data_IF_007326534109
#
_entry.id   IF_007326534109
#
_cell.length_a   1.000
_cell.length_b   1.000
_cell.length_c   1.000
_cell.angle_alpha   90.00
_cell.angle_beta   90.00
_cell.angle_gamma   90.00
#
_symmetry.space_group_name_H-M   'P 1'
#
loop_
_entity.id
_entity.type
_entity.pdbx_description
1 polymer ?
#
# COMPACT_ATOMS: atom_id res chain seq x y z
N UNK A 1 27.97 -32.84 -71.49
CA UNK A 1 26.52 -32.58 -71.77
C UNK A 1 25.62 -33.89 -71.35
N UNK A 2 25.61 -34.18 -70.31
CA UNK A 2 24.55 -35.51 -70.69
C UNK A 2 23.53 -35.60 -69.55
N UNK A 3 22.29 -35.59 -69.96
CA UNK A 3 21.18 -35.34 -68.77
C UNK A 3 21.00 -36.62 -68.54
N UNK A 4 20.83 -36.56 -66.82
CA UNK A 4 20.78 -37.74 -66.03
C UNK A 4 19.17 -37.73 -65.92
N UNK A 5 18.45 -39.24 -66.52
CA UNK A 5 17.11 -39.09 -66.08
C UNK A 5 16.55 -39.53 -64.77
N UNK A 6 15.66 -38.96 -64.22
CA UNK A 6 14.80 -39.47 -63.16
C UNK A 6 14.38 -40.74 -63.43
N UNK A 7 14.31 -41.44 -62.71
CA UNK A 7 13.45 -42.79 -62.10
C UNK A 7 13.86 -43.55 -61.24
N UNK A 8 13.19 -43.98 -60.01
CA UNK A 8 13.63 -45.51 -58.91
C UNK A 8 14.34 -45.97 -58.31
N UNK A 9 13.77 -45.30 -57.09
CA UNK A 9 13.81 -46.16 -55.95
C UNK A 9 12.65 -46.15 -55.00
N UNK A 10 11.67 -47.17 -55.03
CA UNK A 10 10.84 -47.78 -54.50
C UNK A 10 11.15 -48.70 -53.92
N UNK A 11 12.27 -48.45 -52.84
CA UNK A 11 12.49 -50.08 -52.12
C UNK A 11 11.97 -49.62 -50.65
N UNK A 12 10.99 -50.78 -50.48
CA UNK A 12 10.40 -51.46 -49.36
C UNK A 12 11.50 -51.34 -48.28
N UNK A 13 11.09 -51.03 -47.26
CA UNK A 13 11.52 -50.88 -45.86
C UNK A 13 10.48 -50.64 -44.82
N UNK A 14 9.29 -51.85 -45.03
CA UNK A 14 9.24 -51.95 -43.34
C UNK A 14 9.66 -52.03 -42.53
N UNK A 15 10.15 -50.77 -41.48
CA UNK A 15 10.62 -50.89 -40.24
C UNK A 15 9.16 -50.72 -39.17
N UNK A 16 8.76 -51.70 -38.63
CA UNK A 16 7.87 -52.17 -37.78
C UNK A 16 8.96 -51.15 -36.51
N UNK A 17 8.45 -49.71 -36.67
CA UNK A 17 8.87 -48.98 -34.87
C UNK A 17 7.37 -49.24 -33.96
N UNK A 18 7.79 -50.78 -33.20
CA UNK A 18 7.11 -50.40 -32.06
C UNK A 18 7.61 -49.08 -31.53
N UNK A 19 6.96 -48.29 -31.60
CA UNK A 19 6.98 -46.84 -30.18
C UNK A 19 6.77 -47.59 -29.55
N UNK A 20 8.10 -47.75 -28.18
CA UNK A 20 7.90 -47.71 -26.75
C UNK A 20 7.05 -46.39 -26.26
N UNK A 21 5.67 -46.34 -25.77
CA UNK A 21 5.23 -46.01 -25.52
C UNK A 21 5.37 -45.48 -24.27
N UNK A 22 6.36 -45.33 -23.52
CA UNK A 22 7.10 -44.52 -22.25
C UNK A 22 5.82 -43.59 -22.08
N UNK A 23 4.81 -43.66 -20.65
CA UNK A 23 4.33 -43.67 -20.15
C UNK A 23 4.80 -42.02 -19.85
N UNK A 24 4.39 -41.19 -20.96
CA UNK A 24 4.19 -39.62 -20.16
C UNK A 24 3.74 -39.33 -18.69
N UNK A 25 4.67 -39.56 -17.97
CA UNK A 25 4.37 -38.64 -16.50
C UNK A 25 3.86 -37.36 -17.02
N UNK A 26 2.36 -37.39 -17.01
CA UNK A 26 2.00 -35.96 -17.49
C UNK A 26 1.99 -35.27 -15.89
N UNK A 27 2.97 -34.54 -15.88
CA UNK A 27 3.27 -33.48 -14.80
C UNK A 27 2.19 -32.81 -14.55
N UNK A 28 1.34 -33.08 -13.82
CA UNK A 28 0.03 -32.27 -13.38
C UNK A 28 0.71 -30.41 -13.69
N UNK A 29 -0.27 -29.96 -13.72
CA UNK A 29 0.00 -28.09 -13.93
C UNK A 29 0.40 -28.04 -12.42
N UNK A 30 1.22 -27.14 -12.02
CA UNK A 30 1.75 -26.38 -11.03
C UNK A 30 0.70 -26.08 -10.06
N UNK A 31 0.60 -26.03 -8.36
CA UNK A 31 -0.35 -25.22 -7.93
C UNK A 31 0.16 -23.42 -8.39
N UNK A 32 -1.18 -23.12 -8.46
CA UNK A 32 -1.07 -21.88 -9.13
C UNK A 32 -1.10 -20.65 -7.74
N UNK A 33 -0.69 -19.60 -7.46
CA UNK A 33 -0.75 -18.76 -6.36
C UNK A 33 -0.66 -17.52 -6.93
N UNK A 34 -1.92 -16.89 -6.57
CA UNK A 34 -1.87 -15.46 -7.11
C UNK A 34 -1.55 -14.83 -5.82
N UNK A 35 -0.82 -13.76 -6.26
CA UNK A 35 -0.67 -12.54 -4.85
C UNK A 35 -0.94 -11.41 -5.91
N UNK A 36 -2.15 -10.60 -5.12
CA UNK A 36 -2.76 -9.22 -5.12
C UNK A 36 -2.00 -8.27 -4.40
N UNK A 37 -1.32 -6.96 -5.36
CA UNK A 37 -0.34 -6.48 -4.80
C UNK A 37 0.74 -6.32 -4.06
N UNK A 38 1.31 -5.70 -4.69
CA UNK A 38 3.00 -5.53 -4.74
C UNK A 38 3.17 -4.55 -3.68
N UNK A 39 3.03 -4.44 -2.60
CA UNK A 39 3.44 -3.76 -1.21
C UNK A 39 4.29 -4.79 -0.75
N UNK A 40 4.65 -3.97 0.55
CA UNK A 40 5.83 -4.71 1.24
C UNK A 40 5.67 -6.46 2.16
N UNK A 41 3.79 -6.63 2.23
CA UNK A 41 3.23 -8.23 2.53
C UNK A 41 2.98 -8.85 1.19
N UNK A 42 2.61 -8.39 0.16
CA UNK A 42 2.38 -9.28 -0.85
C UNK A 42 3.76 -9.78 -1.93
N UNK A 43 4.58 -7.98 -2.20
CA UNK A 43 5.56 -8.53 -2.15
C UNK A 43 6.62 -9.87 -2.13
N UNK A 44 6.92 -9.43 -0.99
CA UNK A 44 7.65 -10.62 0.42
C UNK A 44 6.85 -11.74 0.65
N UNK A 45 5.72 -12.02 0.43
CA UNK A 45 5.17 -13.38 0.39
C UNK A 45 5.13 -13.80 -1.17
N UNK A 46 5.24 -13.05 -2.23
CA UNK A 46 5.39 -14.07 -3.57
C UNK A 46 7.12 -14.25 -3.53
N UNK A 47 7.64 -13.50 -3.09
CA UNK A 47 9.39 -13.59 -3.08
C UNK A 47 9.45 -14.91 -2.06
N UNK A 48 8.93 -15.16 -0.97
CA UNK A 48 9.20 -16.53 -0.04
C UNK A 48 8.30 -17.63 -0.64
N UNK A 49 7.14 -17.70 -0.99
CA UNK A 49 6.24 -18.92 -2.06
C UNK A 49 6.85 -19.36 -2.84
N UNK A 50 7.85 -18.34 -3.79
CA UNK A 50 8.65 -18.80 -4.78
C UNK A 50 10.27 -19.49 -4.99
N UNK A 51 10.33 -18.59 -3.64
CA UNK A 51 11.79 -18.74 -3.63
C UNK A 51 11.75 -20.72 -2.51
N UNK A 52 10.58 -20.56 -1.50
CA UNK A 52 11.07 -21.96 -0.39
C UNK A 52 9.88 -23.07 -1.35
N UNK A 53 9.58 -22.47 -2.55
CA UNK A 53 8.86 -24.12 -3.09
C UNK A 53 9.75 -24.82 -4.36
N UNK A 54 10.61 -23.91 -4.24
CA UNK A 54 11.74 -24.83 -5.18
C UNK A 54 11.32 -24.83 -6.82
N UNK A 55 10.43 -24.01 -7.16
CA UNK A 55 9.59 -24.33 -8.38
C UNK A 55 8.34 -24.82 -8.40
N UNK A 56 8.25 -25.58 -7.51
CA UNK A 56 7.46 -26.32 -7.35
C UNK A 56 5.07 -25.60 -7.18
N UNK A 57 5.68 -24.08 -6.87
CA UNK A 57 4.59 -23.30 -7.19
C UNK A 57 4.80 -22.70 -8.08
N UNK A 58 3.48 -22.06 -9.39
CA UNK A 58 3.56 -21.01 -10.26
C UNK A 58 3.19 -19.61 -9.12
N UNK A 59 3.84 -18.74 -8.89
CA UNK A 59 3.67 -17.60 -8.43
C UNK A 59 3.56 -16.61 -9.48
N UNK A 60 2.42 -15.71 -9.36
CA UNK A 60 1.95 -14.83 -9.85
C UNK A 60 1.57 -13.39 -9.12
N UNK A 61 2.39 -12.47 -9.36
CA UNK A 61 1.99 -11.22 -8.70
C UNK A 61 1.32 -10.37 -9.59
N UNK A 62 0.32 -9.72 -9.12
CA UNK A 62 -0.57 -8.43 -9.59
C UNK A 62 -0.43 -7.12 -8.76
N UNK A 63 -0.05 -6.46 -9.56
CA UNK A 63 0.48 -5.09 -9.56
C UNK A 63 0.41 -4.12 -10.27
N UNK A 64 -0.72 -3.08 -10.41
CA UNK A 64 -0.48 -2.36 -11.23
C UNK A 64 0.33 -1.04 -11.85
N UNK A 65 1.48 -0.74 -10.50
CA UNK A 65 2.48 -0.07 -10.39
C UNK A 65 3.67 -0.78 -10.80
N UNK A 66 4.24 -0.04 -11.55
CA UNK A 66 5.72 -0.75 -12.22
C UNK A 66 6.94 -0.21 -10.61
N UNK A 67 6.63 0.48 -9.75
CA UNK A 67 6.95 0.42 -9.13
C UNK A 67 6.44 0.39 -7.77
N UNK A 68 6.90 0.87 -6.58
CA UNK A 68 6.19 0.72 -5.27
C UNK A 68 6.92 1.82 -4.48
N UNK A 69 6.41 2.89 -3.56
CA UNK A 69 7.18 3.36 -2.84
C UNK A 69 6.83 3.37 -1.22
N UNK A 70 7.44 3.01 -0.23
CA UNK A 70 7.11 2.49 0.77
C UNK A 70 6.72 3.43 1.58
N UNK A 71 5.51 3.29 2.72
CA UNK A 71 5.27 4.60 2.95
C UNK A 71 6.33 4.62 4.47
N UNK A 72 6.74 3.06 5.02
CA UNK A 72 7.86 3.46 5.69
C UNK A 72 9.04 4.18 5.13
N UNK A 73 9.79 5.08 6.17
CA UNK A 73 10.61 5.82 5.42
C UNK A 73 10.15 7.04 4.66
N UNK A 74 9.01 7.27 4.57
CA UNK A 74 8.50 8.53 3.48
C UNK A 74 8.32 9.68 4.43
N UNK A 75 8.34 9.67 5.45
CA UNK A 75 8.47 10.51 6.59
C UNK A 75 10.08 11.18 6.58
N UNK A 76 11.29 10.48 6.77
CA UNK A 76 12.60 11.10 6.57
C UNK A 76 12.31 11.64 4.78
N UNK A 77 12.20 11.06 4.18
CA UNK A 77 11.94 11.79 2.62
C UNK A 77 11.57 13.34 3.19
N UNK A 78 10.58 13.39 3.63
CA UNK A 78 9.88 14.77 4.51
C UNK A 78 11.20 15.28 5.40
N UNK A 79 11.63 14.91 5.96
CA UNK A 79 12.83 15.66 6.89
C UNK A 79 14.18 15.34 6.14
N UNK A 80 14.00 15.52 4.87
CA UNK A 80 15.71 15.30 3.67
C UNK A 80 16.48 14.44 4.49
N UNK A 81 16.28 13.82 5.49
CA UNK A 81 16.58 12.45 5.90
C UNK A 81 17.56 11.39 4.59
N UNK A 82 16.72 11.02 3.56
CA UNK A 82 16.44 10.51 2.24
C UNK A 82 16.26 10.93 1.55
N UNK A 83 16.58 10.30 0.25
CA UNK A 83 16.37 10.68 -1.11
C UNK A 83 15.07 10.28 -1.73
N UNK A 84 14.34 10.89 -2.05
CA UNK A 84 12.69 10.31 -3.04
C UNK A 84 12.97 8.36 -3.50
N UNK A 85 14.47 8.37 -4.51
CA UNK A 85 14.62 7.37 -5.12
C UNK A 85 15.37 6.46 -4.24
N UNK A 86 15.67 6.40 -3.41
CA UNK A 86 15.96 5.64 -2.48
C UNK A 86 14.82 4.93 -1.40
N UNK A 87 13.23 5.32 -1.46
CA UNK A 87 11.73 4.63 -0.93
C UNK A 87 11.29 3.89 -2.20
N UNK A 88 11.80 3.99 -3.68
CA UNK A 88 11.10 3.48 -4.56
C UNK A 88 11.40 2.11 -4.82
N UNK A 89 11.22 1.37 -5.13
CA UNK A 89 11.51 -0.42 -5.75
C UNK A 89 10.78 -0.97 -6.66
N UNK A 90 11.49 -1.45 -7.30
CA UNK A 90 10.97 -2.55 -8.79
C UNK A 90 11.05 -3.79 -8.61
N UNK A 91 10.24 -4.40 -9.39
CA UNK A 91 9.62 -5.62 -8.87
C UNK A 91 10.92 -6.66 -9.90
N UNK A 92 11.86 -5.78 -10.52
CA UNK A 92 12.81 -6.80 -11.51
C UNK A 92 13.31 -8.17 -10.24
N UNK A 93 13.73 -7.52 -9.51
CA UNK A 93 14.26 -9.23 -8.60
C UNK A 93 13.62 -10.39 -8.18
N UNK A 94 12.24 -10.03 -8.03
CA UNK A 94 11.23 -10.84 -7.93
C UNK A 94 11.11 -11.74 -9.14
N UNK A 95 11.24 -11.17 -10.35
CA UNK A 95 10.84 -11.53 -11.66
C UNK A 95 12.40 -12.87 -11.92
N UNK A 96 13.43 -12.42 -12.01
CA UNK A 96 14.30 -12.88 -12.29
C UNK A 96 14.95 -13.56 -11.57
N UNK A 97 15.18 -13.41 -10.39
CA UNK A 97 15.89 -13.93 -9.02
C UNK A 97 15.29 -15.33 -8.53
N UNK A 98 13.65 -15.08 -8.33
CA UNK A 98 12.78 -16.00 -7.81
C UNK A 98 11.65 -16.59 -9.18
N UNK A 99 11.42 -16.25 -10.33
CA UNK A 99 10.77 -16.98 -10.98
C UNK A 99 9.39 -16.11 -11.01
N UNK A 100 9.06 -14.98 -10.15
CA UNK A 100 7.52 -14.70 -9.95
C UNK A 100 7.10 -13.74 -11.36
N UNK A 101 5.90 -14.73 -12.13
CA UNK A 101 5.26 -14.01 -12.92
C UNK A 101 4.63 -12.73 -12.24
N UNK A 102 5.47 -11.56 -13.22
CA UNK A 102 4.80 -9.91 -12.67
C UNK A 102 3.61 -9.72 -13.52
N UNK A 103 2.17 -9.58 -13.64
CA UNK A 103 1.40 -8.93 -13.82
C UNK A 103 1.24 -7.14 -13.77
N UNK A 104 1.39 -6.63 -14.28
CA UNK A 104 1.29 -4.83 -14.24
C UNK A 104 -0.26 -4.28 -14.76
N UNK A 105 -0.94 -4.79 -14.26
CA UNK A 105 -2.22 -4.37 -14.05
C UNK A 105 -3.47 -4.32 -12.98
N UNK A 106 -4.51 -3.77 -12.87
CA UNK A 106 -5.40 -3.52 -11.73
C UNK A 106 -5.71 -4.75 -11.62
N UNK A 107 -6.30 -5.74 -10.51
CA UNK A 107 -7.06 -6.39 -10.15
C UNK A 107 -8.57 -6.18 -10.07
N UNK A 108 -9.40 -6.09 -10.48
CA UNK A 108 -10.49 -5.31 -10.43
C UNK A 108 -11.82 -5.98 -9.56
N UNK A 109 -11.58 -7.58 -9.67
CA UNK A 109 -12.64 -8.77 -8.83
C UNK A 109 -12.10 -9.72 -8.84
N UNK A 110 -12.36 -10.52 -7.69
CA UNK A 110 -12.40 -11.93 -7.58
C UNK A 110 -13.02 -12.68 -7.79
N UNK A 111 -13.49 -13.98 -8.26
CA UNK A 111 -14.75 -14.63 -8.80
C UNK A 111 -14.69 -15.62 -7.46
N UNK A 112 -14.05 -15.84 -6.43
CA UNK A 112 -14.11 -16.66 -5.68
C UNK A 112 -14.51 -18.86 -5.73
N UNK A 113 -16.17 -18.61 -6.47
CA UNK A 113 -16.43 -19.80 -7.09
C UNK A 113 -15.55 -20.31 -7.85
N UNK A 114 -15.23 -19.40 -8.74
CA UNK A 114 -14.45 -19.85 -10.15
C UNK A 114 -13.12 -20.12 -9.99
N UNK A 115 -12.49 -19.58 -8.90
CA UNK A 115 -10.74 -19.11 -8.19
C UNK A 115 -10.51 -18.50 -9.42
N UNK A 116 -10.65 -17.09 -9.60
CA UNK A 116 -10.33 -16.45 -10.86
C UNK A 116 -10.17 -14.61 -10.24
N UNK A 117 -9.26 -14.46 -10.48
CA UNK A 117 -9.14 -12.75 -10.40
C UNK A 117 -8.73 -12.23 -12.05
N UNK A 118 -10.34 -11.27 -11.88
CA UNK A 118 -10.38 -10.63 -13.23
C UNK A 118 -9.68 -9.43 -12.96
N UNK A 119 -9.06 -9.05 -13.92
CA UNK A 119 -7.83 -7.75 -14.30
C UNK A 119 -8.63 -6.40 -15.27
N UNK A 120 -8.19 -5.57 -15.08
CA UNK A 120 -8.39 -4.24 -16.01
C UNK A 120 -8.87 -4.56 -17.73
N UNK A 121 -7.71 -5.24 -18.06
CA UNK A 121 -8.00 -5.96 -19.58
C UNK A 121 -9.06 -6.52 -19.87
N UNK A 122 -9.94 -7.02 -18.90
CA UNK A 122 -11.01 -7.98 -19.37
C UNK A 122 -10.56 -9.36 -18.88
N UNK A 123 -9.57 -9.73 -18.68
CA UNK A 123 -8.43 -10.89 -18.81
C UNK A 123 -8.47 -11.42 -17.29
N UNK A 124 -8.91 -13.00 -17.22
CA UNK A 124 -8.50 -13.40 -15.77
C UNK A 124 -7.13 -14.42 -15.94
N UNK A 125 -7.02 -14.20 -14.43
CA UNK A 125 -5.86 -15.33 -14.05
C UNK A 125 -6.60 -16.13 -12.99
N UNK A 126 -6.70 -17.92 -13.11
CA UNK A 126 -6.89 -18.84 -12.49
C UNK A 126 -6.03 -18.63 -11.03
N UNK A 127 -6.17 -19.59 -10.04
CA UNK A 127 -5.31 -19.68 -8.72
C UNK A 127 -5.95 -21.06 -8.04
N UNK A 128 -4.95 -21.51 -7.22
CA UNK A 128 -5.20 -23.06 -6.58
C UNK A 128 -5.73 -22.06 -5.04
N UNK A 129 -4.77 -20.56 -4.85
CA UNK A 129 -4.64 -20.46 -3.66
C UNK A 129 -4.11 -18.90 -4.03
N UNK A 130 -4.95 -17.88 -2.99
CA UNK A 130 -4.72 -16.46 -3.71
C UNK A 130 -4.38 -15.61 -1.84
N UNK A 131 -3.51 -14.92 -2.46
CA UNK A 131 -3.29 -13.75 -1.33
C UNK A 131 -3.44 -12.57 -1.73
N UNK A 132 -4.35 -11.56 -1.04
CA UNK A 132 -4.80 -10.36 -0.67
C UNK A 132 -4.26 -9.38 -0.21
N UNK A 133 -2.82 -8.94 -0.64
CA UNK A 133 -2.28 -7.67 0.51
C UNK A 133 -2.31 -6.30 -0.57
N UNK A 134 -3.57 -5.91 -0.61
CA UNK A 134 -3.85 -4.41 -1.04
C UNK A 134 -3.43 -2.96 0.13
N UNK A 135 -2.98 -3.32 1.02
CA UNK A 135 -3.15 -1.56 1.78
C UNK A 135 -4.72 -1.44 2.46
N UNK A 136 -4.42 -0.27 2.63
CA UNK A 136 -5.41 0.61 2.76
C UNK A 136 -6.31 1.42 1.40
N UNK A 137 -7.16 1.39 2.21
CA UNK A 137 -8.27 2.47 1.38
C UNK A 137 -8.41 3.87 1.85
N UNK A 138 -8.58 4.68 1.47
CA UNK A 138 -9.18 6.23 2.51
C UNK A 138 -10.53 6.53 2.19
N UNK A 139 -11.05 6.46 3.34
CA UNK A 139 -12.15 7.18 3.48
C UNK A 139 -12.61 8.47 3.34
N UNK A 140 -12.10 9.29 2.03
CA UNK A 140 -12.85 10.67 1.80
C UNK A 140 -13.44 11.21 2.76
N UNK A 141 -14.77 10.74 2.61
CA UNK A 141 -16.30 11.32 2.75
C UNK A 141 -16.47 10.83 4.76
N UNK A 142 -15.53 9.99 5.43
CA UNK A 142 -15.26 10.51 6.55
C UNK A 142 -14.85 11.81 7.13
N UNK A 143 -14.42 13.05 6.71
CA UNK A 143 -14.10 14.53 6.67
C UNK A 143 -14.57 15.14 6.12
N UNK A 144 -15.70 15.72 6.39
CA UNK A 144 -16.57 16.58 5.67
C UNK A 144 -15.72 18.18 5.00
N UNK A 145 -15.86 18.26 3.59
CA UNK A 145 -15.50 19.22 2.76
C UNK A 145 -13.93 18.70 1.77
N UNK A 146 -13.63 17.49 2.35
CA UNK A 146 -12.07 16.72 2.06
C UNK A 146 -13.03 15.62 0.85
N UNK A 147 -12.40 16.01 -0.12
CA UNK A 147 -13.04 14.88 -1.33
C UNK A 147 -11.52 14.55 -2.16
N UNK A 148 -11.80 13.48 -2.88
CA UNK A 148 -10.44 12.99 -3.64
C UNK A 148 -9.76 14.13 -4.30
N UNK A 149 -10.24 15.27 -4.68
CA UNK A 149 -10.11 16.48 -5.08
C UNK A 149 -8.91 16.97 -4.72
N UNK A 150 -9.54 17.59 -3.10
CA UNK A 150 -9.25 18.06 -2.14
C UNK A 150 -7.36 17.83 -2.07
N UNK A 151 -7.31 16.43 -1.81
CA UNK A 151 -5.91 15.63 -2.04
C UNK A 151 -4.72 16.73 -2.73
N UNK A 152 -5.02 17.37 -3.82
CA UNK A 152 -4.23 18.10 -4.71
C UNK A 152 -3.86 19.05 -3.79
N UNK A 153 -4.64 20.05 -2.96
CA UNK A 153 -4.49 21.05 -1.91
C UNK A 153 -3.75 20.87 -0.82
N UNK A 154 -4.69 19.64 0.03
CA UNK A 154 -4.50 19.05 1.26
C UNK A 154 -4.06 18.08 1.30
N UNK A 155 -2.76 17.30 1.02
CA UNK A 155 -2.26 15.87 0.48
C UNK A 155 -2.46 14.91 1.76
N UNK A 156 -3.25 13.69 1.16
CA UNK A 156 -2.84 12.82 2.75
C UNK A 156 -1.01 12.39 3.17
N UNK A 157 -0.55 12.58 1.66
CA UNK A 157 0.42 11.58 1.85
C UNK A 157 1.05 10.43 2.49
N UNK A 158 -0.51 9.81 2.83
CA UNK A 158 -0.49 8.24 3.69
C UNK A 158 0.00 7.10 2.67
N UNK A 159 -0.67 7.20 1.38
CA UNK A 159 -0.02 6.22 0.26
C UNK A 159 0.73 7.10 -0.43
N UNK A 160 2.61 6.56 -0.44
CA UNK A 160 3.61 6.93 -0.64
C UNK A 160 3.50 7.11 -2.18
N UNK A 161 3.89 7.87 -2.82
CA UNK A 161 4.39 7.97 -3.89
C UNK A 161 3.68 9.74 -4.52
N UNK A 162 3.40 10.05 -5.08
CA UNK A 162 3.44 11.90 -5.82
C UNK A 162 2.49 12.39 -4.53
N UNK A 163 1.75 11.88 -3.70
CA UNK A 163 1.16 12.58 -2.73
C UNK A 163 2.79 12.93 -1.44
N UNK A 164 3.42 12.28 -1.53
CA UNK A 164 4.78 12.56 -0.07
C UNK A 164 5.42 13.91 -1.21
N UNK A 165 5.76 13.84 -2.12
CA UNK A 165 6.48 15.15 -3.12
C UNK A 165 5.95 15.85 -2.95
N UNK A 166 4.15 16.04 -3.51
CA UNK A 166 3.43 17.33 -3.17
C UNK A 166 3.50 18.45 -1.81
N UNK A 167 3.26 17.13 -0.87
CA UNK A 167 3.34 17.81 0.73
C UNK A 167 4.67 17.98 0.88
N UNK A 168 5.94 17.49 0.52
CA UNK A 168 7.18 18.13 0.13
C UNK A 168 7.29 19.80 -0.12
N UNK A 169 6.60 19.87 -1.38
CA UNK A 169 6.75 20.97 -2.19
C UNK A 169 6.26 21.90 -1.37
N UNK A 170 4.82 21.71 -0.66
CA UNK A 170 4.28 22.52 -0.12
C UNK A 170 4.89 22.90 1.39
N UNK A 171 5.41 22.15 1.98
CA UNK A 171 6.10 22.50 3.27
C UNK A 171 7.49 23.20 3.07
N UNK A 172 8.56 22.89 1.49
CA UNK A 172 9.28 24.44 1.34
C UNK A 172 9.21 25.37 0.47
N UNK A 173 7.66 25.11 -0.20
CA UNK A 173 7.23 26.32 -0.72
C UNK A 173 6.63 27.29 0.77
N UNK A 174 6.35 27.18 1.78
CA UNK A 174 5.32 27.76 2.57
C UNK A 174 6.22 29.26 2.99
N UNK A 175 5.44 29.96 2.70
CA UNK A 175 5.29 31.36 3.36
C UNK A 175 6.31 31.82 4.61
N UNK A 176 7.47 32.63 5.10
CA UNK A 176 7.48 32.79 6.37
C UNK A 176 7.40 32.93 7.68
N UNK A 177 6.94 32.32 8.40
CA UNK A 177 5.86 32.50 9.70
C UNK A 177 4.78 32.30 9.20
N UNK A 178 4.48 30.65 8.15
CA UNK A 178 3.31 29.78 8.02
C UNK A 178 2.85 29.02 8.86
N UNK A 179 1.81 28.70 8.51
CA UNK A 179 1.02 27.87 9.27
C UNK A 179 1.14 26.12 8.93
N UNK A 180 1.55 25.26 9.12
CA UNK A 180 1.32 23.80 8.54
C UNK A 180 0.20 23.02 9.39
N UNK A 181 -0.97 22.66 8.60
CA UNK A 181 -1.92 22.11 9.80
C UNK A 181 -2.25 20.66 9.38
N UNK A 182 -2.10 19.56 10.48
CA UNK A 182 -2.17 18.21 10.07
C UNK A 182 -3.31 17.79 10.78
N UNK A 183 -4.22 16.60 10.12
CA UNK A 183 -5.43 16.47 10.18
C UNK A 183 -4.75 14.99 10.15
N UNK A 184 -4.91 14.12 11.74
CA UNK A 184 -4.44 12.27 11.82
C UNK A 184 -5.98 12.18 11.57
N UNK A 185 -5.82 10.56 11.15
CA UNK A 185 -6.59 9.74 10.87
C UNK A 185 -7.14 9.95 12.28
N UNK A 186 -8.41 9.11 12.34
CA UNK A 186 -9.49 8.65 13.54
C UNK A 186 -8.91 6.83 14.02
N UNK A 187 -9.00 6.23 14.71
CA UNK A 187 -8.85 4.95 14.61
C UNK A 187 -9.82 4.03 14.24
N UNK A 188 -9.86 2.96 13.34
CA UNK A 188 -8.26 2.44 13.57
C UNK A 188 -7.62 2.72 12.12
N UNK A 189 -6.46 2.95 12.35
CA UNK A 189 -5.16 3.73 11.47
C UNK A 189 -4.10 2.81 11.25
N UNK A 190 -3.57 2.40 10.17
CA UNK A 190 -2.09 2.32 9.34
C UNK A 190 -0.95 3.14 10.31
N UNK A 191 -0.26 2.86 11.01
CA UNK A 191 1.06 3.34 11.55
C UNK A 191 0.66 3.98 12.64
N UNK A 192 -0.02 3.85 13.73
CA UNK A 192 0.24 4.91 14.86
C UNK A 192 0.83 6.14 15.12
N UNK A 193 2.13 5.89 15.28
CA UNK A 193 2.57 6.75 15.54
C UNK A 193 3.02 7.82 14.13
N UNK A 194 2.53 7.42 13.53
CA UNK A 194 3.24 8.09 12.15
C UNK A 194 2.79 9.64 11.66
N UNK A 195 1.62 10.17 11.70
CA UNK A 195 1.29 11.59 12.05
C UNK A 195 2.16 12.68 12.55
N UNK A 196 2.20 12.03 14.29
CA UNK A 196 3.15 12.90 14.57
C UNK A 196 4.67 12.76 14.68
N UNK A 197 5.23 11.23 14.08
CA UNK A 197 6.63 11.32 13.28
C UNK A 197 6.71 12.50 12.04
N UNK A 198 5.21 12.12 10.88
CA UNK A 198 5.70 13.27 10.01
C UNK A 198 5.52 14.82 10.77
N UNK A 199 5.12 15.16 11.38
CA UNK A 199 5.09 16.78 12.02
C UNK A 199 6.39 16.75 12.83
N UNK A 200 7.11 16.04 13.69
CA UNK A 200 8.68 16.17 13.65
C UNK A 200 9.44 16.75 12.74
N UNK A 201 9.51 15.23 11.84
CA UNK A 201 10.18 15.65 10.74
C UNK A 201 9.89 16.93 9.55
N UNK A 202 8.60 18.09 9.97
CA UNK A 202 8.25 18.74 9.59
C UNK A 202 8.61 19.85 9.53
N UNK A 203 8.84 19.66 11.25
CA UNK A 203 9.39 20.57 12.37
C UNK A 203 10.60 20.84 12.23
N UNK A 204 11.91 19.93 12.13
CA UNK A 204 13.14 19.72 11.76
C UNK A 204 13.28 20.27 10.67
N UNK A 205 12.56 20.50 9.46
CA UNK A 205 12.51 21.12 8.13
C UNK A 205 12.53 22.76 8.52
N UNK A 206 11.55 23.25 9.51
CA UNK A 206 10.89 24.36 9.45
C UNK A 206 12.11 25.38 10.91
N UNK A 207 12.47 24.62 11.68
CA UNK A 207 14.19 24.84 12.27
C UNK A 207 15.00 25.51 11.56
N UNK A 208 15.18 25.01 10.60
CA UNK A 208 15.95 25.33 9.42
C UNK A 208 16.00 26.48 8.30
N UNK A 209 15.07 26.03 8.03
CA UNK A 209 14.44 27.09 6.56
C UNK A 209 13.44 28.06 7.40
N UNK A 210 12.08 27.93 7.75
CA UNK A 210 11.13 28.21 8.17
C UNK A 210 11.09 28.66 10.02
N UNK A 211 12.11 28.98 10.96
CA UNK A 211 12.12 29.10 12.83
C UNK A 211 10.80 29.21 12.99
N UNK A 212 9.92 30.49 12.17
CA UNK A 212 8.80 31.40 12.51
C UNK A 212 7.87 30.41 12.46
N UNK A 213 7.85 29.77 11.86
CA UNK A 213 6.51 28.74 11.44
C UNK A 213 5.90 28.02 12.23
N UNK A 214 4.65 27.72 12.54
CA UNK A 214 3.62 27.34 13.49
C UNK A 214 3.29 25.81 12.68
N UNK A 215 3.27 24.86 13.37
CA UNK A 215 2.21 23.76 12.68
C UNK A 215 1.15 23.05 14.00
N UNK A 216 0.27 22.95 13.81
CA UNK A 216 -1.13 22.91 14.58
C UNK A 216 -1.43 21.61 13.96
N UNK A 217 -1.41 20.71 15.34
CA UNK A 217 -2.56 19.33 14.96
C UNK A 217 -3.85 19.25 15.35
N UNK A 218 -5.01 19.25 14.40
CA UNK A 218 -6.62 19.20 14.68
C UNK A 218 -6.22 17.60 15.18
N UNK A 219 -6.76 17.12 16.17
CA UNK A 219 -6.26 15.26 16.30
C UNK A 219 -7.49 15.20 16.05
N UNK A 220 -8.70 14.35 15.60
CA UNK A 220 -9.88 14.05 16.21
C UNK A 220 -10.10 12.90 17.70
N UNK A 221 -8.71 12.50 18.52
CA UNK A 221 -8.89 11.93 19.24
C UNK A 221 -8.12 12.78 20.60
N UNK A 222 -8.20 11.91 21.37
CA UNK A 222 -7.80 12.71 23.03
C UNK A 222 -6.74 12.47 23.34
N UNK A 223 -6.09 10.95 22.98
CA UNK A 223 -4.65 10.64 22.88
C UNK A 223 -4.06 10.10 21.62
N UNK A 224 -3.25 9.97 21.71
CA UNK A 224 -2.26 9.42 20.42
C UNK A 224 -1.30 8.56 20.86
N UNK A 225 -0.24 7.37 20.10
CA UNK A 225 0.00 6.62 20.81
C UNK A 225 1.83 7.48 21.00
N UNK A 226 2.21 7.06 22.11
CA UNK A 226 3.49 7.58 22.36
C UNK A 226 3.87 9.16 22.54
N UNK A 227 2.43 9.58 22.78
CA UNK A 227 2.48 10.80 23.35
C UNK A 227 3.46 11.52 24.38
N UNK A 228 3.48 10.80 24.98
CA UNK A 228 4.39 11.69 25.96
C UNK A 228 6.02 12.26 25.46
N UNK A 229 6.44 11.08 24.51
CA UNK A 229 7.31 10.65 24.13
C UNK A 229 7.56 11.78 23.10
N UNK A 230 6.69 12.00 22.30
CA UNK A 230 6.54 13.06 21.27
C UNK A 230 6.37 14.59 21.73
N UNK A 231 5.47 14.64 23.06
CA UNK A 231 5.43 16.17 23.83
C UNK A 231 6.49 16.70 24.25
N UNK A 232 7.82 15.88 24.84
CA UNK A 232 8.40 16.02 25.12
C UNK A 232 10.07 16.22 24.35
N UNK A 233 10.00 15.23 22.77
CA UNK A 233 10.96 15.48 22.21
C UNK A 233 10.32 17.38 21.58
N UNK A 234 9.30 17.20 21.29
CA UNK A 234 8.69 18.47 20.53
C UNK A 234 8.99 20.06 21.47
N UNK A 235 8.78 19.74 22.87
CA UNK A 235 9.13 21.05 23.50
C UNK A 235 10.71 21.11 23.81
N UNK A 236 11.06 19.58 23.89
CA UNK A 236 13.01 19.84 24.31
C UNK A 236 13.68 20.46 22.35
N UNK A 237 13.25 20.06 21.30
CA UNK A 237 13.90 20.07 20.08
C UNK A 237 12.74 21.72 19.30
N UNK A 238 11.75 21.36 19.54
CA UNK A 238 10.57 22.59 18.61
C UNK A 238 10.06 23.43 19.60
N UNK A 239 10.84 23.93 20.45
CA UNK A 239 9.72 24.71 22.06
C UNK A 239 8.64 25.99 21.14
N UNK A 240 7.32 25.40 21.07
CA UNK A 240 6.54 26.86 20.70
C UNK A 240 6.56 26.65 19.23
N UNK A 241 6.80 25.52 18.19
CA UNK A 241 6.81 25.56 17.50
C UNK A 241 5.61 24.59 17.10
N UNK A 242 5.48 23.45 17.93
CA UNK A 242 4.17 22.69 17.49
C UNK A 242 3.07 22.72 18.66
N UNK A 243 2.05 23.08 18.37
CA UNK A 243 0.55 22.57 18.91
C UNK A 243 -0.34 21.38 18.31
N UNK A 244 -0.45 20.51 20.08
CA UNK A 244 -1.41 19.93 19.78
C UNK A 244 -2.86 20.50 20.10
N UNK A 245 -4.00 20.11 19.51
CA UNK A 245 -4.85 20.05 20.03
C UNK A 245 -6.06 18.87 19.83
N UNK A 246 -6.70 18.39 20.87
CA UNK A 246 -7.47 17.15 21.07
C UNK A 246 -8.71 17.14 20.41
N UNK A 247 -9.72 15.98 20.56
CA UNK A 247 -10.90 16.53 19.98
C UNK A 247 -11.62 17.08 20.54
N UNK A 248 -11.53 16.65 22.08
CA UNK A 248 -11.83 17.48 23.24
C UNK A 248 -11.84 18.78 23.33
N UNK A 249 -10.70 19.26 22.74
CA UNK A 249 -10.32 20.98 22.92
C UNK A 249 -10.60 21.92 21.92
N UNK A 250 -10.71 20.78 20.60
CA UNK A 250 -11.45 21.70 19.21
C UNK A 250 -13.08 21.34 19.20
N UNK A 251 -13.59 20.39 19.96
CA UNK A 251 -14.88 20.07 19.47
C UNK A 251 -15.46 19.25 18.21
N UNK A 252 -14.39 18.63 17.43
CA UNK A 252 -14.46 18.30 16.43
C UNK A 252 -14.12 19.16 14.95
N UNK A 253 -14.00 18.45 13.91
CA UNK A 253 -13.84 19.43 12.62
C UNK A 253 -15.15 19.02 11.83
N UNK A 254 -15.73 20.54 12.31
CA UNK A 254 -16.99 20.68 11.40
C UNK A 254 -16.91 20.50 9.49
N UNK A 255 -16.01 21.25 9.20
CA UNK A 255 -15.71 21.46 7.92
C UNK A 255 -14.46 21.47 7.48
N UNK A 256 -13.47 20.75 6.30
CA UNK A 256 -12.48 21.63 5.69
C UNK A 256 -12.91 22.52 4.39
N UNK A 257 -12.33 23.13 3.95
CA UNK A 257 -12.42 24.28 2.57
C UNK A 257 -10.65 24.36 2.16
N UNK A 258 -10.78 23.25 1.01
CA UNK A 258 -9.25 23.51 0.21
C UNK A 258 -9.03 24.23 -0.83
N UNK A 259 -9.96 25.35 -0.88
CA UNK A 259 -9.62 26.35 -1.68
C UNK A 259 -9.37 27.46 -1.16
N UNK A 260 -10.04 27.48 0.13
CA UNK A 260 -9.53 28.95 1.05
C UNK A 260 -8.32 28.32 2.62
N UNK A 261 -8.26 26.83 2.30
CA UNK A 261 -7.07 26.19 3.18
C UNK A 261 -7.30 26.48 4.25
N UNK A 262 -8.86 26.31 5.08
CA UNK A 262 -9.80 26.17 6.53
C UNK A 262 -10.34 25.49 6.94
N UNK A 263 -9.66 25.04 8.31
CA UNK A 263 -10.16 23.92 8.94
C UNK A 263 -11.72 24.58 10.04
N UNK A 264 -12.46 24.55 9.75
CA UNK A 264 -14.26 24.97 11.08
C UNK A 264 -13.82 23.83 11.95
N UNK A 265 -13.77 24.23 13.20
CA UNK A 265 -14.22 23.44 14.37
C UNK A 265 -15.03 24.02 14.97
N UNK A 266 -16.08 23.19 16.72
CA UNK A 266 -16.43 23.83 17.88
C UNK A 266 -16.00 25.13 18.17
N UNK A 267 -15.47 25.56 18.15
CA UNK A 267 -14.11 26.56 18.72
C UNK A 267 -13.85 27.46 17.97
N UNK A 268 -13.15 27.66 16.79
CA UNK A 268 -12.41 28.10 16.19
C UNK A 268 -12.16 27.69 14.63
N UNK A 269 -11.98 28.72 13.50
CA UNK A 269 -11.44 28.59 12.39
C UNK A 269 -9.92 28.51 12.04
N UNK A 270 -9.17 27.53 11.86
CA UNK A 270 -7.65 27.83 11.37
C UNK A 270 -7.56 27.78 9.92
N UNK A 271 -7.22 28.90 9.87
CA UNK A 271 -6.14 28.78 8.27
C UNK A 271 -4.60 27.94 8.06
N UNK A 272 -4.21 27.17 6.95
CA UNK A 272 -3.35 26.61 7.04
C UNK A 272 -2.77 27.53 5.45
N UNK A 273 -1.06 27.38 5.52
CA UNK A 273 -0.38 27.61 4.30
C UNK A 273 -0.14 26.66 3.26
N UNK A 274 0.01 25.30 4.19
CA UNK A 274 -0.07 24.20 4.27
C UNK A 274 -0.80 23.04 4.94
N UNK A 275 -0.87 21.52 4.48
CA UNK A 275 -1.49 21.28 5.02
C UNK A 275 -1.42 19.67 5.07
N UNK A 276 -1.75 18.84 5.40
CA UNK A 276 -1.92 16.82 5.44
C UNK A 276 -3.08 16.64 6.34
N UNK A 277 -4.32 16.32 5.41
CA UNK A 277 -5.23 15.58 6.11
C UNK A 277 -5.42 14.07 5.71
N UNK A 278 -5.59 13.42 6.62
CA UNK A 278 -5.60 11.71 6.61
C UNK A 278 -6.81 11.67 6.94
N UNK A 279 -7.71 11.00 6.49
CA UNK A 279 -9.00 10.77 6.78
C UNK A 279 -9.07 9.14 7.32
N UNK A 280 -10.13 8.43 7.63
CA UNK A 280 -10.32 7.41 8.11
C UNK A 280 -9.69 6.52 6.89
N UNK A 281 -9.52 5.30 7.83
CA UNK A 281 -9.09 4.41 6.54
C UNK A 281 -10.07 2.66 6.44
N UNK A 282 -9.59 2.14 5.95
CA UNK A 282 -10.69 0.73 5.41
C UNK A 282 -9.40 -0.50 4.38
N UNK A 283 -9.21 -1.32 5.04
CA UNK A 283 -9.14 -2.15 3.64
C UNK A 283 -9.23 -1.57 1.99
N UNK A 284 -7.94 -2.19 1.42
CA UNK A 284 -7.86 -1.93 0.38
C UNK A 284 -8.96 -2.28 -0.79
N UNK A 285 -9.67 -1.48 -1.12
CA UNK A 285 -10.87 -2.16 -2.90
C UNK A 285 -10.63 -3.71 -3.10
N UNK A 286 -9.71 -4.18 -3.33
CA UNK A 286 -10.13 -5.81 -3.65
C UNK A 286 -10.31 -6.42 -3.00
N UNK A 287 -9.90 -6.63 -1.69
CA UNK A 287 -10.52 -6.81 -0.04
C UNK A 287 -12.16 -6.88 -0.12
N UNK A 288 -12.87 -5.62 -0.64
CA UNK A 288 -14.24 -5.66 -0.08
C UNK A 288 -14.85 -6.08 -1.36
N UNK A 289 -14.21 -6.37 -2.68
CA UNK A 289 -14.66 -6.69 -3.65
C UNK A 289 -14.47 -8.34 -3.76
N UNK A 290 -13.65 -8.85 -3.51
CA UNK A 290 -13.61 -10.67 -3.02
C UNK A 290 -14.18 -10.96 -2.21
N UNK A 291 -14.82 -9.87 -0.80
CA UNK A 291 -15.65 -10.49 -0.38
C UNK A 291 -15.04 -10.86 0.89
N UNK A 292 -13.67 -10.85 1.70
CA UNK A 292 -13.31 -11.37 2.62
C UNK A 292 -12.84 -10.31 3.61
N UNK A 293 -13.99 -8.77 3.63
CA UNK A 293 -14.00 -7.78 4.79
C UNK A 293 -15.26 -8.25 5.29
N UNK A 294 -15.09 -7.75 6.68
CA UNK A 294 -16.02 -7.50 7.85
C UNK A 294 -16.25 -5.88 8.04
N UNK A 295 -17.07 -5.21 7.83
CA UNK A 295 -17.05 -4.17 8.20
C UNK A 295 -15.55 -3.41 7.11
N UNK A 296 -14.89 -2.36 8.13
CA UNK A 296 -13.69 -1.64 6.98
C UNK A 296 -12.73 -2.55 6.93
N UNK A 297 -12.53 -3.81 7.83
CA UNK A 297 -11.06 -4.52 7.89
C UNK A 297 -11.61 -6.11 6.99
N UNK A 298 -10.45 -7.09 7.47
CA UNK A 298 -10.50 -8.27 6.73
C UNK A 298 -10.11 -9.35 8.08
N UNK A 299 -11.18 -9.72 8.64
CA UNK A 299 -10.90 -10.63 9.45
C UNK A 299 -10.19 -11.80 8.79
N UNK A 300 -8.96 -12.07 9.29
CA UNK A 300 -8.23 -13.67 9.43
C UNK A 300 -7.98 -14.29 10.46
N UNK A 301 -7.71 -15.69 10.30
CA UNK A 301 -7.16 -16.71 11.24
C UNK A 301 -5.82 -16.25 11.76
N UNK A 302 -5.36 -16.03 13.17
CA UNK A 302 -4.48 -15.68 12.91
C UNK A 302 -2.83 -15.84 12.77
N UNK A 303 -2.92 -17.51 13.09
CA UNK A 303 -2.23 -18.79 12.75
C UNK A 303 -1.47 -19.14 11.24
N UNK A 304 -2.58 -18.49 10.63
CA UNK A 304 -2.52 -18.99 8.82
C UNK A 304 -2.63 -17.61 8.02
N UNK A 305 -3.08 -16.36 8.37
CA UNK A 305 -3.69 -15.45 7.76
C UNK A 305 -4.27 -15.53 6.71
N UNK A 306 -5.47 -16.95 6.80
CA UNK A 306 -6.40 -17.01 5.74
C UNK A 306 -7.50 -16.32 6.39
N UNK A 307 -8.10 -16.04 5.58
CA UNK A 307 -9.56 -15.13 5.33
C UNK A 307 -10.48 -15.81 6.23
N UNK A 308 -11.13 -15.60 6.85
CA UNK A 308 -12.19 -16.27 7.91
C UNK A 308 -13.62 -16.61 6.91
N UNK A 309 -13.67 -15.44 5.70
CA UNK A 309 -14.66 -15.81 5.07
C UNK A 309 -14.15 -16.99 4.07
N UNK A 310 -12.97 -17.55 3.17
CA UNK A 310 -12.63 -18.12 2.03
C UNK A 310 -11.22 -19.11 2.65
N UNK A 311 -11.33 -20.09 2.85
CA UNK A 311 -10.03 -20.79 3.24
C UNK A 311 -9.04 -20.70 2.17
N UNK A 312 -9.33 -20.74 1.24
CA UNK A 312 -8.80 -20.48 -0.41
C UNK A 312 -8.11 -18.84 -0.24
N UNK A 313 -8.21 -18.13 0.17
CA UNK A 313 -7.79 -16.43 0.29
C UNK A 313 -7.17 -16.45 1.66
N UNK A 314 -5.56 -15.64 1.32
CA UNK A 314 -4.65 -15.17 2.76
C UNK A 314 -4.90 -13.36 2.43
N UNK A 315 -5.14 -12.97 3.36
CA UNK A 315 -5.18 -11.53 3.68
C UNK A 315 -3.57 -11.18 4.40
N UNK A 316 -2.74 -10.18 4.02
CA UNK A 316 -1.60 -9.51 4.35
C UNK A 316 -1.54 -8.74 4.67
N UNK A 317 -1.23 -7.85 5.71
CA UNK A 317 -0.74 -6.62 5.68
C UNK A 317 -1.44 -5.78 6.73
N UNK A 318 -2.04 -4.69 6.05
CA UNK A 318 -2.37 -3.34 6.59
C UNK A 318 -4.09 -3.75 6.07
N UNK A 319 -4.38 -4.45 5.55
CA UNK A 319 -5.75 -4.94 5.06
C UNK A 319 -6.30 -5.92 6.52
N UNK A 320 -5.40 -6.92 6.90
CA UNK A 320 -6.45 -7.42 7.90
C UNK A 320 -6.34 -7.30 9.15
N UNK A 321 -7.38 -7.72 10.28
CA UNK A 321 -7.28 -7.29 11.36
C UNK A 321 -6.45 -8.20 12.52
N UNK A 322 -5.11 -7.84 11.97
CA UNK A 322 -3.97 -8.29 12.82
C UNK A 322 -3.59 -7.77 14.16
N UNK A 323 -4.44 -6.57 14.98
CA UNK A 323 -4.07 -5.72 15.67
C UNK A 323 -3.21 -6.72 17.21
N UNK A 324 -4.08 -7.77 17.43
CA UNK A 324 -3.01 -8.34 18.63
C UNK A 324 -1.89 -8.59 17.85
N UNK A 325 -1.13 -8.97 16.83
CA UNK A 325 0.44 -9.29 17.36
C UNK A 325 0.85 -8.40 16.63
N UNK A 326 0.67 -7.05 16.63
CA UNK A 326 1.29 -5.29 16.16
C UNK A 326 1.33 -4.68 17.43
N UNK A 327 -0.07 -5.33 18.30
CA UNK A 327 0.09 -5.08 19.88
C UNK A 327 1.22 -5.31 20.77
N UNK A 328 1.53 -6.40 20.35
CA UNK A 328 2.35 -7.38 21.34
C UNK A 328 3.98 -7.15 21.23
N UNK A 329 4.25 -5.86 20.73
CA UNK A 329 5.50 -5.38 20.34
C UNK A 329 5.67 -3.78 21.00
N UNK A 330 3.96 -3.46 21.52
CA UNK A 330 3.77 -1.68 21.92
C UNK A 330 3.96 -1.98 23.42
N UNK A 331 3.97 -3.20 23.89
CA UNK A 331 4.13 -3.17 25.63
C UNK A 331 5.47 -3.02 26.08
#
# INVERSE_FOLDING_TARGET
MTKMKRRTFVGLAAATTTALSMPSIAFGALPRVVVIGGGAGGATAAKYIAKDSKGAIDVTLVEASKRYYTCFFSNLYLGDFRAYGSIGHNYYGLAVNHGVNMVHEWALSVNNAAKKVNLGSGESISYDKLVISPGIDLKFESVNGYSAEAQSKMPHAWKSGTQVQLLKNQVKGMKKGGTFVMVPPPNPYRCPPGPYERVSMIAHQFKKSNPTAKIVILDPKNKFSKQGLFMEGWQKHYPGMIEWISAETHGGIKKINATTMEFETDLDTFKADAASVVPAQRAGRIAMNAGVNNGDWCPIVPASMQAQADENIYVLGDASVSYTHLRAHET
#
